data_IF_319726955089
#
_entry.id   IF_319726955089
#
_cell.length_a   1.000
_cell.length_b   1.000
_cell.length_c   1.000
_cell.angle_alpha   90.00
_cell.angle_beta   90.00
_cell.angle_gamma   90.00
#
_symmetry.space_group_name_H-M   'P 1'
#
loop_
_entity.id
_entity.type
_entity.pdbx_description
1 polymer ?
#
# COMPACT_ATOMS: atom_id res chain seq x y z
N UNK A 1 3.87 -16.42 22.49
CA UNK A 1 3.51 -17.15 21.13
C UNK A 1 1.67 -17.89 21.74
N UNK A 2 1.02 -17.39 20.65
CA UNK A 2 -0.82 -17.71 21.21
C UNK A 2 -1.20 -18.27 19.87
N UNK A 3 -2.20 -19.56 20.49
CA UNK A 3 -2.76 -20.15 19.95
C UNK A 3 -4.34 -19.56 19.36
N UNK A 4 -4.64 -19.52 18.23
CA UNK A 4 -5.80 -18.59 18.12
C UNK A 4 -7.11 -20.06 17.52
N UNK A 5 -7.69 -20.72 18.08
CA UNK A 5 -7.96 -22.13 17.84
C UNK A 5 -9.25 -21.91 16.44
N UNK A 6 -10.20 -20.44 16.30
CA UNK A 6 -11.16 -20.30 15.54
C UNK A 6 -10.48 -19.21 14.16
N UNK A 7 -9.26 -19.31 14.56
CA UNK A 7 -8.63 -18.07 13.16
C UNK A 7 -7.79 -19.67 12.54
N UNK A 8 -7.44 -20.56 13.72
CA UNK A 8 -6.96 -21.42 12.60
C UNK A 8 -7.41 -22.45 11.71
N UNK A 9 -8.64 -22.37 11.76
CA UNK A 9 -9.77 -22.73 10.87
C UNK A 9 -9.87 -22.16 9.51
N UNK A 10 -9.45 -20.82 9.40
CA UNK A 10 -9.33 -20.19 8.35
C UNK A 10 -8.13 -20.89 6.82
N UNK A 11 -8.29 -20.83 6.11
CA UNK A 11 -7.84 -21.91 5.07
C UNK A 11 -6.53 -20.49 4.47
N UNK A 12 -5.56 -20.66 3.71
CA UNK A 12 -4.88 -19.76 3.24
C UNK A 12 -5.21 -19.32 2.34
N UNK A 13 -4.96 -18.08 1.72
CA UNK A 13 -4.51 -17.68 0.35
C UNK A 13 -4.01 -16.43 0.55
N UNK A 14 -3.00 -16.14 -0.23
CA UNK A 14 -1.79 -15.49 -0.60
C UNK A 14 -2.80 -14.27 -0.77
N UNK A 15 -3.22 -13.82 -1.77
CA UNK A 15 -4.13 -12.90 -1.85
C UNK A 15 -5.75 -13.44 -1.30
N UNK A 16 -5.87 -12.81 0.42
CA UNK A 16 -6.87 -13.48 0.67
C UNK A 16 -7.82 -12.49 0.35
N UNK A 17 -9.54 -13.04 1.26
CA UNK A 17 -10.46 -12.01 0.84
C UNK A 17 -10.49 -10.93 2.53
N UNK A 18 -9.83 -11.51 3.44
CA UNK A 18 -10.00 -10.89 4.36
C UNK A 18 -8.57 -10.22 5.26
N UNK A 19 -8.20 -9.31 5.71
CA UNK A 19 -7.13 -8.41 6.95
C UNK A 19 -7.25 -9.08 7.95
N UNK A 20 -6.12 -9.44 8.75
CA UNK A 20 -6.28 -9.44 9.69
C UNK A 20 -4.83 -8.97 10.52
N UNK A 21 -5.09 -8.29 11.88
CA UNK A 21 -3.97 -8.13 12.81
C UNK A 21 -4.48 -8.21 14.30
N UNK A 22 -3.25 -8.41 14.78
CA UNK A 22 -3.19 -8.35 16.54
C UNK A 22 -3.69 -6.91 17.12
N UNK A 23 -4.82 -7.10 17.95
CA UNK A 23 -4.74 -6.06 18.86
C UNK A 23 -5.06 -6.53 20.23
N UNK A 24 -3.52 -5.95 21.11
CA UNK A 24 -2.94 -6.79 22.20
C UNK A 24 -2.95 -8.13 21.86
N UNK A 25 -3.85 -9.25 22.46
CA UNK A 25 -4.43 -11.11 22.67
C UNK A 25 -5.09 -11.04 21.62
N UNK A 26 -6.20 -10.16 21.07
CA UNK A 26 -6.84 -10.33 20.33
C UNK A 26 -6.88 -10.51 18.45
N UNK A 27 -6.87 -11.86 18.12
CA UNK A 27 -6.56 -11.85 16.63
C UNK A 27 -8.24 -11.12 15.85
N UNK A 28 -8.29 -9.64 15.24
CA UNK A 28 -8.92 -9.52 14.44
C UNK A 28 -8.98 -9.57 13.18
N UNK A 29 -10.48 -10.27 12.54
CA UNK A 29 -10.05 -11.00 11.01
C UNK A 29 -11.26 -9.77 10.54
N UNK A 30 -10.84 -8.86 9.53
CA UNK A 30 -12.04 -7.95 8.58
C UNK A 30 -11.97 -8.66 7.40
N UNK A 31 -13.23 -8.49 6.45
CA UNK A 31 -13.58 -8.77 5.11
C UNK A 31 -12.64 -7.38 4.66
N UNK A 32 -12.21 -7.80 3.21
CA UNK A 32 -11.61 -6.39 2.60
C UNK A 32 -12.25 -5.93 1.21
N UNK A 33 -12.92 -6.86 1.14
CA UNK A 33 -13.63 -7.15 -0.11
C UNK A 33 -15.33 -7.54 -0.04
N UNK A 34 -15.82 -7.18 -0.16
CA UNK A 34 -17.93 -7.89 0.02
C UNK A 34 -17.53 -9.27 -0.77
N UNK A 35 -17.79 -10.37 0.70
CA UNK A 35 -18.04 -12.02 1.00
C UNK A 35 -19.21 -12.17 0.54
N UNK A 36 -19.74 -12.77 -0.08
CA UNK A 36 -21.10 -13.63 -0.85
C UNK A 36 -21.42 -14.60 0.17
N UNK A 37 -22.03 -14.88 0.27
CA UNK A 37 -22.96 -15.56 1.59
C UNK A 37 -22.22 -17.19 0.79
N UNK A 38 -21.95 -18.48 1.52
CA UNK A 38 -21.83 -19.16 0.99
C UNK A 38 -20.06 -19.21 0.21
N UNK A 39 -19.56 -18.32 0.39
CA UNK A 39 -18.27 -18.08 -0.41
C UNK A 39 -17.11 -18.23 1.11
N UNK A 40 -16.37 -19.03 1.02
CA UNK A 40 -15.42 -19.11 1.70
C UNK A 40 -14.14 -17.86 2.06
N UNK A 41 -13.75 -17.64 3.28
CA UNK A 41 -12.89 -16.74 4.44
C UNK A 41 -11.41 -17.06 4.18
N UNK A 42 -10.66 -16.92 3.33
CA UNK A 42 -9.31 -17.00 3.28
C UNK A 42 -8.45 -15.75 4.22
N UNK A 43 -7.52 -16.24 5.11
CA UNK A 43 -6.45 -14.85 5.59
C UNK A 43 -5.28 -15.21 4.62
N UNK A 44 -4.21 -14.71 4.77
CA UNK A 44 -2.86 -14.70 4.24
C UNK A 44 -1.80 -15.18 5.71
N UNK A 45 -1.87 -16.34 5.80
CA UNK A 45 -0.60 -16.72 6.96
C UNK A 45 0.98 -15.94 6.86
N UNK A 46 1.10 -15.45 5.45
CA UNK A 46 2.41 -15.30 5.19
C UNK A 46 2.06 -13.61 5.29
N UNK A 47 2.71 -12.97 6.43
CA UNK A 47 3.05 -11.54 6.35
C UNK A 47 4.16 -11.21 5.62
N UNK A 48 4.84 -12.04 4.55
CA UNK A 48 5.89 -11.87 4.18
C UNK A 48 5.56 -10.85 3.00
N UNK A 49 4.60 -11.60 2.00
CA UNK A 49 4.31 -10.69 0.95
C UNK A 49 3.66 -9.47 0.64
N UNK A 50 3.79 -8.88 2.11
CA UNK A 50 3.77 -7.56 2.56
C UNK A 50 5.44 -6.90 2.76
N UNK A 51 6.15 -8.00 3.50
CA UNK A 51 7.00 -7.73 3.93
C UNK A 51 8.38 -8.11 3.47
N UNK A 52 8.44 -9.45 3.05
CA UNK A 52 9.56 -9.94 2.73
C UNK A 52 10.04 -10.01 1.46
N UNK A 53 11.64 -9.07 1.24
CA UNK A 53 12.12 -9.12 -0.12
C UNK A 53 12.10 -10.45 -0.92
N UNK A 54 12.51 -11.61 -0.08
CA UNK A 54 12.86 -12.61 -0.31
C UNK A 54 11.55 -13.87 -0.61
N UNK A 55 11.58 -14.35 -1.89
CA UNK A 55 10.59 -15.80 -2.27
C UNK A 55 10.77 -17.11 -1.43
N UNK A 56 12.58 -17.19 -1.15
CA UNK A 56 12.90 -18.60 -0.22
C UNK A 56 11.78 -18.60 1.06
N UNK A 57 12.29 -17.78 1.45
CA UNK A 57 10.96 -17.04 2.98
C UNK A 57 9.39 -17.39 2.79
N UNK A 58 8.68 -17.19 1.63
CA UNK A 58 7.79 -17.53 1.38
C UNK A 58 7.01 -18.73 1.34
N UNK A 59 8.19 -19.54 0.49
CA UNK A 59 8.32 -21.24 0.64
C UNK A 59 8.40 -21.44 1.71
N UNK A 60 9.11 -21.32 2.77
CA UNK A 60 9.55 -22.22 4.00
C UNK A 60 8.50 -21.88 4.76
N UNK A 61 7.66 -20.75 4.75
CA UNK A 61 7.01 -20.21 5.33
C UNK A 61 5.35 -21.31 5.20
N UNK A 62 5.58 -21.44 4.00
CA UNK A 62 3.97 -22.24 3.52
C UNK A 62 4.05 -23.69 3.13
N UNK A 63 6.01 -24.20 2.88
CA UNK A 63 5.89 -25.71 2.84
C UNK A 63 5.14 -26.58 4.09
N UNK A 64 5.01 -26.15 5.33
CA UNK A 64 4.29 -26.95 6.24
C UNK A 64 2.62 -27.05 6.29
N UNK A 65 2.20 -25.94 5.07
CA UNK A 65 0.70 -26.40 4.89
C UNK A 65 0.85 -26.97 3.67
N UNK A 66 1.75 -26.95 2.65
CA UNK A 66 1.79 -27.52 1.36
C UNK A 66 3.08 -27.56 0.38
N UNK A 67 3.14 -29.13 0.95
CA UNK A 67 4.71 -29.41 0.89
C UNK A 67 5.15 -29.90 -0.02
N UNK A 68 3.88 -30.32 -1.30
CA UNK A 68 4.32 -31.00 -2.57
C UNK A 68 4.54 -30.52 -3.86
N UNK A 69 2.95 -29.33 -3.48
CA UNK A 69 3.05 -28.35 -4.97
C UNK A 69 2.79 -26.79 -4.83
N UNK A 70 3.19 -26.29 -3.71
CA UNK A 70 3.13 -24.86 -3.37
C UNK A 70 1.61 -24.73 -2.84
N UNK A 71 1.34 -23.35 -2.49
CA UNK A 71 0.30 -22.73 -2.51
C UNK A 71 -0.58 -22.61 -4.03
N UNK A 72 -1.58 -23.27 -4.05
CA UNK A 72 -2.61 -23.24 -5.51
C UNK A 72 -2.84 -21.95 -5.77
N UNK A 73 -3.22 -20.94 -4.81
CA UNK A 73 -3.74 -19.80 -5.20
C UNK A 73 -3.28 -19.40 -6.35
N UNK A 74 -4.06 -18.18 -7.13
CA UNK A 74 -4.28 -17.66 -7.92
C UNK A 74 -2.57 -16.82 -8.41
N UNK A 75 -2.28 -16.36 -7.47
CA UNK A 75 -1.15 -15.86 -7.57
C UNK A 75 0.28 -15.95 -7.48
N UNK A 76 0.35 -17.41 -6.22
CA UNK A 76 1.39 -18.16 -6.59
C UNK A 76 1.38 -19.13 -8.19
N UNK A 77 0.59 -19.22 -8.21
CA UNK A 77 0.12 -20.28 -9.79
C UNK A 77 0.62 -18.78 -10.80
N UNK A 78 0.69 -17.54 -10.43
CA UNK A 78 0.90 -16.87 -11.48
C UNK A 78 2.67 -16.50 -11.54
N UNK A 79 3.00 -16.72 -10.72
CA UNK A 79 4.48 -16.40 -10.14
C UNK A 79 5.00 -17.49 -10.77
N UNK A 80 4.99 -18.94 -10.65
CA UNK A 80 5.28 -20.24 -11.26
C UNK A 80 5.39 -20.25 -12.64
N UNK A 81 4.53 -19.27 -12.84
CA UNK A 81 5.11 -19.23 -14.56
C UNK A 81 5.72 -18.57 -14.94
N UNK A 82 6.05 -17.48 -14.27
CA UNK A 82 6.97 -16.57 -15.08
C UNK A 82 8.46 -17.04 -14.76
N UNK A 83 8.60 -18.30 -14.75
CA UNK A 83 10.34 -18.95 -15.05
C UNK A 83 11.16 -18.72 -13.79
N UNK A 84 12.17 -19.22 -13.55
CA UNK A 84 12.89 -19.17 -12.76
C UNK A 84 13.97 -18.05 -12.81
N UNK A 85 14.66 -17.85 -14.04
CA UNK A 85 15.24 -16.28 -14.79
C UNK A 85 14.45 -15.17 -14.39
N UNK A 86 13.14 -15.07 -14.48
CA UNK A 86 12.04 -13.44 -14.39
C UNK A 86 12.04 -13.74 -12.90
N UNK A 87 11.84 -14.44 -11.80
CA UNK A 87 12.11 -14.34 -10.54
C UNK A 87 13.36 -14.08 -10.20
N UNK A 88 14.26 -14.41 -10.10
CA UNK A 88 15.51 -13.82 -9.72
C UNK A 88 16.06 -12.49 -10.23
N UNK A 89 15.39 -11.85 -11.64
CA UNK A 89 15.21 -10.65 -12.00
C UNK A 89 14.71 -9.72 -11.19
N UNK A 90 13.49 -10.36 -10.59
CA UNK A 90 12.66 -9.93 -9.89
C UNK A 90 13.78 -9.43 -8.42
N UNK A 91 13.91 -10.25 -8.08
CA UNK A 91 14.82 -10.38 -6.76
C UNK A 91 16.24 -9.04 -6.77
N UNK A 92 16.69 -9.20 -7.76
CA UNK A 92 18.08 -8.29 -7.80
C UNK A 92 17.64 -6.74 -7.74
N UNK A 93 16.41 -6.63 -8.44
CA UNK A 93 15.29 -5.38 -8.62
C UNK A 93 15.16 -4.88 -7.35
N UNK A 94 14.28 -5.28 -6.82
CA UNK A 94 13.81 -5.43 -5.48
C UNK A 94 14.83 -4.98 -4.62
N UNK A 95 16.35 -5.92 -4.94
CA UNK A 95 17.50 -5.86 -3.94
C UNK A 95 17.95 -4.32 -3.86
N UNK A 96 18.38 -3.93 -5.35
CA UNK A 96 18.87 -2.76 -5.96
C UNK A 96 18.07 -1.36 -5.33
N UNK A 97 16.56 -1.65 -5.55
CA UNK A 97 16.21 -0.59 -5.34
C UNK A 97 16.16 -0.29 -3.44
N UNK A 98 16.10 -1.74 -3.04
CA UNK A 98 16.23 -1.53 -1.35
C UNK A 98 17.23 -0.73 -1.04
N UNK A 99 18.41 -1.10 -1.81
CA UNK A 99 19.81 -0.34 -2.03
C UNK A 99 19.74 1.21 -1.76
N UNK A 100 19.38 1.54 -2.76
CA UNK A 100 18.59 3.05 -2.94
C UNK A 100 17.91 3.93 -2.52
N UNK A 101 16.76 3.13 -1.57
CA UNK A 101 16.12 3.43 -0.99
C UNK A 101 16.72 3.82 0.40
N UNK A 102 17.72 3.04 0.79
CA UNK A 102 17.86 3.56 2.18
C UNK A 102 19.10 4.08 1.98
N UNK A 103 19.80 4.27 0.95
CA UNK A 103 20.83 5.41 1.14
C UNK A 103 19.49 6.64 0.26
N UNK A 104 19.44 6.82 -0.28
CA UNK A 104 18.08 7.73 -0.06
C UNK A 104 17.60 8.64 1.01
N UNK A 105 17.25 7.61 2.02
CA UNK A 105 17.17 7.72 3.08
C UNK A 105 17.94 8.21 4.11
N UNK A 106 18.92 7.47 4.21
CA UNK A 106 20.20 8.14 4.83
C UNK A 106 20.44 10.10 4.34
N UNK A 107 20.78 9.91 3.07
CA UNK A 107 20.93 11.68 2.40
C UNK A 107 20.25 12.47 2.93
N UNK A 108 18.58 11.96 2.78
CA UNK A 108 17.75 13.17 3.34
C UNK A 108 17.73 12.97 5.16
N UNK A 109 18.47 12.53 5.91
CA UNK A 109 18.93 12.59 7.45
C UNK A 109 20.20 13.36 7.30
N UNK A 110 20.93 13.43 6.33
CA UNK A 110 22.53 13.94 6.66
C UNK A 110 22.40 15.09 5.47
N UNK A 111 21.37 15.77 5.31
CA UNK A 111 21.06 16.92 4.61
C UNK A 111 21.96 17.30 3.59
N UNK A 112 22.29 16.40 3.08
CA UNK A 112 22.95 16.21 1.38
C UNK A 112 22.66 17.30 0.32
N UNK A 113 23.06 17.51 -0.23
CA UNK A 113 22.90 18.05 -1.70
C UNK A 113 21.55 18.03 -2.66
N UNK A 114 21.14 18.51 -3.11
CA UNK A 114 19.63 18.27 -3.64
C UNK A 114 20.62 17.38 -4.86
N UNK A 115 21.26 17.83 -5.50
CA UNK A 115 21.99 16.63 -7.25
C UNK A 115 22.07 15.57 -6.64
N UNK A 116 22.66 15.19 -5.44
CA UNK A 116 22.48 13.78 -5.06
C UNK A 116 21.61 13.27 -4.80
N UNK A 117 20.29 13.65 -4.15
CA UNK A 117 19.04 13.17 -4.31
C UNK A 117 18.32 13.24 -5.39
N UNK A 118 18.65 14.00 -6.14
CA UNK A 118 17.90 13.56 -7.37
C UNK A 118 18.64 12.68 -8.11
N UNK A 119 20.14 12.25 -8.49
CA UNK A 119 20.59 11.60 -8.88
C UNK A 119 19.86 9.91 -8.14
N UNK A 120 19.56 9.79 -7.28
CA UNK A 120 19.28 8.74 -6.30
C UNK A 120 17.23 8.45 -6.85
N UNK A 121 17.07 9.42 -7.10
CA UNK A 121 15.61 9.55 -7.19
C UNK A 121 15.36 8.90 -9.00
N UNK A 122 16.26 9.65 -9.69
CA UNK A 122 16.30 9.02 -10.95
C UNK A 122 16.37 7.84 -11.38
N UNK A 123 17.34 7.35 -10.34
CA UNK A 123 18.48 5.96 -10.44
C UNK A 123 17.22 5.03 -9.50
N UNK A 124 16.12 5.46 -8.75
CA UNK A 124 14.83 5.12 -8.49
C UNK A 124 13.78 4.55 -9.62
N UNK A 125 13.32 5.56 -10.03
CA UNK A 125 12.70 5.41 -11.20
C UNK A 125 13.12 4.57 -12.35
N UNK A 126 14.10 4.44 -12.73
CA UNK A 126 15.01 3.55 -13.85
C UNK A 126 14.82 2.21 -13.34
N UNK A 127 15.00 1.88 -11.94
CA UNK A 127 15.11 0.16 -11.77
C UNK A 127 13.54 -0.13 -11.40
N UNK A 128 12.60 1.10 -10.43
CA UNK A 128 10.86 0.54 -10.30
C UNK A 128 10.54 0.62 -12.12
N UNK A 129 11.05 1.07 -13.03
CA UNK A 129 9.99 0.68 -14.23
C UNK A 129 10.81 -0.43 -14.78
N UNK A 130 12.20 -0.90 -14.60
CA UNK A 130 12.51 -2.42 -15.12
C UNK A 130 11.39 -3.31 -14.39
N UNK A 131 11.82 -3.28 -12.88
CA UNK A 131 10.95 -4.34 -11.97
C UNK A 131 9.83 -4.42 -12.24
N UNK A 132 8.82 -3.34 -12.59
CA UNK A 132 7.56 -3.40 -13.21
C UNK A 132 7.53 -3.86 -14.56
N UNK A 133 8.71 -3.48 -15.24
CA UNK A 133 8.85 -4.43 -16.95
C UNK A 133 8.63 -6.09 -17.01
N UNK A 134 9.29 -6.74 -15.64
CA UNK A 134 9.40 -8.03 -15.30
C UNK A 134 7.98 -8.26 -15.20
N UNK A 135 6.51 -8.01 -14.52
CA UNK A 135 5.33 -8.61 -14.44
C UNK A 135 4.87 -8.43 -16.32
N UNK A 136 4.01 -9.17 -16.00
CA UNK A 136 3.09 -9.52 -17.33
C UNK A 136 2.09 -8.97 -17.60
N UNK A 137 1.24 -8.56 -18.22
CA UNK A 137 0.20 -7.28 -18.76
C UNK A 137 -0.88 -7.69 -17.99
N UNK A 138 -0.98 -8.84 -16.93
CA UNK A 138 -2.09 -8.91 -16.82
C UNK A 138 -2.47 -8.12 -15.00
N UNK A 139 -2.87 -7.20 -15.60
CA UNK A 139 -2.79 -5.55 -14.27
C UNK A 139 -4.09 -6.13 -13.67
N UNK A 140 -4.65 -7.34 -13.62
CA UNK A 140 -5.76 -7.72 -12.56
C UNK A 140 -4.79 -7.98 -11.58
N UNK A 141 -3.88 -8.77 -11.05
CA UNK A 141 -3.29 -9.14 -10.08
C UNK A 141 -2.89 -8.22 -9.11
N UNK A 142 -2.89 -8.42 -7.49
CA UNK A 142 -2.15 -7.46 -6.95
C UNK A 142 -0.49 -7.96 -6.66
N UNK A 143 0.52 -6.95 -6.96
CA UNK A 143 2.05 -6.61 -6.90
C UNK A 143 2.90 -6.38 -5.76
N UNK A 144 2.43 -6.97 -4.46
CA UNK A 144 2.62 -6.42 -3.11
C UNK A 144 4.38 -5.36 -2.70
N UNK A 145 4.94 -6.18 -4.05
CA UNK A 145 6.63 -6.09 -4.27
C UNK A 145 6.87 -4.45 -4.28
N UNK A 146 5.86 -4.08 -5.62
CA UNK A 146 6.12 -2.80 -6.23
C UNK A 146 5.24 -1.58 -5.38
N UNK A 147 4.11 -2.28 -4.13
CA UNK A 147 3.46 -0.89 -3.53
C UNK A 147 5.04 -0.68 -2.62
N UNK A 148 5.63 -1.44 -1.90
CA UNK A 148 6.48 -0.45 -0.77
C UNK A 148 7.52 0.39 -2.10
N UNK A 149 8.18 0.03 -2.93
CA UNK A 149 8.31 0.99 -3.89
C UNK A 149 7.65 2.38 -4.46
N UNK A 150 6.60 1.83 -4.87
CA UNK A 150 5.65 3.26 -5.04
C UNK A 150 5.74 4.25 -4.45
N UNK A 151 5.16 3.77 -2.92
CA UNK A 151 5.01 4.50 -1.83
C UNK A 151 6.62 4.77 -1.41
N UNK A 152 7.78 4.43 -1.75
CA UNK A 152 9.17 4.78 -1.67
C UNK A 152 8.93 6.37 -2.62
N UNK A 153 8.75 6.21 -4.01
CA UNK A 153 8.60 7.05 -4.88
C UNK A 153 8.10 8.50 -4.62
N UNK A 154 6.70 7.98 -4.10
CA UNK A 154 5.79 8.94 -4.00
C UNK A 154 6.35 9.79 -2.92
N UNK A 155 6.95 9.51 -1.50
CA UNK A 155 7.74 10.26 -0.78
C UNK A 155 9.31 10.98 -0.86
N UNK A 156 9.78 10.26 -2.17
CA UNK A 156 11.27 10.88 -3.02
C UNK A 156 10.51 12.72 -3.61
N UNK A 157 9.29 12.19 -4.49
CA UNK A 157 8.17 13.23 -4.87
C UNK A 157 8.35 14.40 -3.98
N UNK A 158 7.87 14.10 -2.61
CA UNK A 158 7.35 15.30 -1.84
C UNK A 158 8.72 15.67 -0.93
N UNK A 159 9.88 15.06 -0.77
CA UNK A 159 11.18 15.53 -0.54
C UNK A 159 11.94 16.58 -1.23
N UNK A 160 12.12 15.64 -2.57
CA UNK A 160 12.70 16.82 -3.97
C UNK A 160 11.48 18.20 -4.17
N UNK A 161 11.85 19.01 -3.79
CA UNK A 161 10.97 19.90 -4.19
C UNK A 161 10.91 20.25 -5.61
N UNK A 162 9.47 19.81 -5.86
CA UNK A 162 9.03 19.83 -7.65
C UNK A 162 8.89 20.97 -8.20
N UNK A 163 9.33 22.31 -8.08
CA UNK A 163 9.86 24.03 -8.30
C UNK A 163 11.10 23.40 -8.83
N UNK A 164 11.88 22.73 -8.91
CA UNK A 164 13.06 22.60 -9.69
C UNK A 164 12.97 21.37 -10.63
N UNK A 165 11.73 21.63 -11.18
CA UNK A 165 11.50 20.34 -12.49
C UNK A 165 12.76 18.78 -12.52
N UNK A 166 12.45 18.25 -11.80
CA UNK A 166 13.47 16.78 -11.50
C UNK A 166 12.45 16.04 -11.35
N UNK A 167 11.44 16.12 -10.93
CA UNK A 167 10.02 14.68 -11.21
C UNK A 167 8.72 15.24 -11.70
N UNK A 168 7.88 15.12 -12.76
CA UNK A 168 7.04 15.30 -13.10
C UNK A 168 5.92 15.70 -11.82
N UNK A 169 5.32 16.43 -11.84
CA UNK A 169 4.27 16.42 -10.66
C UNK A 169 3.01 15.79 -11.24
N UNK A 170 3.11 16.02 -12.25
CA UNK A 170 1.82 15.48 -13.45
C UNK A 170 1.75 13.62 -13.04
N UNK A 171 2.77 13.05 -12.48
CA UNK A 171 3.20 11.37 -11.78
C UNK A 171 2.75 11.12 -10.58
N UNK A 172 2.29 12.01 -9.88
CA UNK A 172 2.19 11.88 -8.39
C UNK A 172 1.10 11.34 -8.17
N UNK A 173 -0.24 11.55 -8.79
CA UNK A 173 -1.00 11.02 -9.22
C UNK A 173 -1.18 9.18 -9.47
N UNK A 174 -0.44 9.41 -11.16
CA UNK A 174 -0.18 7.95 -11.24
C UNK A 174 0.54 7.08 -10.53
N UNK A 175 1.68 7.60 -9.55
CA UNK A 175 2.65 6.66 -8.95
C UNK A 175 1.32 5.88 -7.64
N UNK A 176 0.66 7.25 -7.20
CA UNK A 176 -0.42 6.72 -5.83
C UNK A 176 -1.61 5.85 -6.57
N UNK A 177 -2.43 6.19 -7.64
CA UNK A 177 -2.87 5.35 -8.13
C UNK A 177 -2.16 3.73 -8.69
N UNK A 178 -0.87 3.75 -9.11
CA UNK A 178 0.09 2.43 -9.50
C UNK A 178 0.31 1.68 -7.94
N UNK A 179 0.58 2.42 -6.54
CA UNK A 179 0.52 2.31 -5.32
C UNK A 179 -0.40 1.15 -5.19
N UNK A 180 -1.87 1.55 -5.12
CA UNK A 180 -3.05 1.35 -4.83
C UNK A 180 -3.27 0.09 -5.54
N UNK A 181 -3.17 0.01 -6.92
CA UNK A 181 -3.46 -1.43 -7.60
C UNK A 181 -2.08 -2.40 -7.19
N UNK A 182 -1.23 -1.86 -7.11
CA UNK A 182 0.00 -2.62 -6.67
C UNK A 182 -0.42 -3.50 -5.44
N UNK A 183 -1.31 -2.81 -4.28
CA UNK A 183 -1.98 -3.54 -3.28
C UNK A 183 -3.09 -4.44 -3.09
N UNK A 184 -3.94 -4.30 -4.75
CA UNK A 184 -4.84 -4.76 -5.08
C UNK A 184 -6.07 -4.18 -4.46
N UNK A 185 -6.12 -2.85 -4.12
CA UNK A 185 -6.89 -2.03 -3.47
C UNK A 185 -7.92 -1.40 -5.06
N UNK A 186 -8.84 -1.43 -4.92
CA UNK A 186 -10.17 -0.83 -5.25
C UNK A 186 -10.79 0.19 -4.61
N UNK A 187 -11.08 1.53 -5.24
CA UNK A 187 -12.08 2.39 -4.91
C UNK A 187 -12.96 3.14 -5.69
N UNK A 188 -13.93 4.22 -5.48
CA UNK A 188 -14.18 4.15 -6.16
C UNK A 188 -14.67 5.88 -5.46
N UNK A 189 -14.76 7.07 -5.99
CA UNK A 189 -14.97 8.46 -6.06
C UNK A 189 -16.20 8.97 -6.16
N UNK A 190 -16.74 9.34 -5.05
CA UNK A 190 -18.47 9.89 -4.81
C UNK A 190 -17.76 11.60 -4.90
N UNK A 191 -19.28 12.40 -4.54
CA UNK A 191 -19.03 13.75 -4.90
C UNK A 191 -18.25 14.30 -3.84
N UNK A 192 -18.60 13.85 -2.53
CA UNK A 192 -17.76 14.02 -0.98
C UNK A 192 -16.57 13.23 -0.87
N UNK A 193 -16.08 12.14 -0.81
CA UNK A 193 -15.06 11.07 -0.51
C UNK A 193 -14.60 9.99 -1.95
N UNK A 194 -13.46 9.87 -1.45
CA UNK A 194 -12.92 8.65 -1.53
C UNK A 194 -13.52 7.20 -0.61
N UNK A 195 -13.36 5.88 -1.55
CA UNK A 195 -14.07 4.90 -0.35
C UNK A 195 -13.05 3.46 -1.25
N UNK A 196 -12.79 2.92 -0.36
CA UNK A 196 -12.30 1.40 -1.01
C UNK A 196 -13.59 0.50 -0.64
N UNK A 197 -13.66 -0.02 -2.38
CA UNK A 197 -14.74 -1.14 -2.27
C UNK A 197 -14.01 -2.33 -2.46
N UNK A 198 -12.21 -2.46 -2.55
CA UNK A 198 -11.56 -3.85 -1.81
C UNK A 198 -10.57 -2.86 -1.63
N UNK A 199 -10.71 -2.85 -0.27
CA UNK A 199 -9.12 -2.75 0.73
C UNK A 199 -8.32 -3.47 0.33
N UNK A 200 -7.17 -2.50 0.26
CA UNK A 200 -5.25 -3.23 0.23
C UNK A 200 -4.92 -4.64 0.49
N UNK A 201 -4.26 -5.36 -0.13
CA UNK A 201 -4.07 -6.48 0.42
C UNK A 201 -3.19 -6.18 1.69
N UNK A 202 -2.28 -5.28 1.78
CA UNK A 202 -1.28 -4.75 2.43
C UNK A 202 -1.74 -3.12 3.18
N UNK A 203 -2.21 -3.37 4.05
CA UNK A 203 -2.26 -1.84 4.66
C UNK A 203 -0.71 -1.92 5.26
N UNK A 204 0.04 -1.39 4.46
CA UNK A 204 1.59 -1.14 5.31
C UNK A 204 1.31 0.57 5.51
N UNK A 205 2.47 0.84 6.61
CA UNK A 205 2.65 2.12 7.04
C UNK A 205 2.70 3.28 5.81
N UNK A 206 3.69 2.48 4.85
CA UNK A 206 4.04 3.26 3.78
C UNK A 206 2.86 3.47 2.72
N UNK A 207 1.77 2.96 2.85
CA UNK A 207 0.52 3.28 1.96
C UNK A 207 -0.15 4.51 2.41
N UNK A 208 -0.60 4.15 3.95
CA UNK A 208 -0.95 5.73 4.84
C UNK A 208 -0.28 6.85 4.65
N UNK A 209 1.03 6.41 4.11
CA UNK A 209 2.05 7.81 4.07
C UNK A 209 2.02 8.18 2.26
N UNK A 210 2.13 7.28 1.66
CA UNK A 210 1.80 7.73 0.30
C UNK A 210 0.22 8.42 -0.08
N UNK A 211 -0.96 7.60 0.38
CA UNK A 211 -2.15 8.71 0.57
C UNK A 211 -1.83 10.02 0.94
N UNK A 212 -1.57 10.37 2.62
CA UNK A 212 -1.40 11.76 3.15
C UNK A 212 -0.21 12.58 2.26
N UNK A 213 0.43 11.67 1.60
CA UNK A 213 1.13 12.70 0.91
C UNK A 213 0.64 13.21 -0.26
N UNK A 214 -0.46 12.64 -0.95
CA UNK A 214 -0.89 12.70 -2.47
C UNK A 214 -2.26 13.87 -1.32
N UNK A 215 -2.09 14.12 -0.80
CA UNK A 215 -3.68 14.70 0.07
C UNK A 215 -2.97 15.97 0.06
N UNK A 216 -2.18 16.20 0.56
CA UNK A 216 -0.93 17.37 1.09
C UNK A 216 -0.57 17.94 -0.01
N UNK A 217 0.01 17.46 -1.19
CA UNK A 217 0.03 17.84 -2.57
C UNK A 217 -1.25 18.84 -3.51
N UNK A 218 -2.21 18.19 -3.31
CA UNK A 218 -3.78 18.93 -3.93
C UNK A 218 -4.25 19.88 -2.50
N UNK A 219 -3.89 19.51 -1.55
CA UNK A 219 -4.42 20.76 -0.79
C UNK A 219 -3.50 22.38 -0.59
N UNK A 220 -1.79 21.78 -1.25
CA UNK A 220 -1.22 22.80 -1.26
C UNK A 220 -1.24 23.36 -2.81
N UNK A 221 -2.34 22.98 -3.42
CA UNK A 221 -2.81 23.97 -4.90
C UNK A 221 -3.63 24.71 -4.47
N UNK A 222 -4.40 25.06 -3.23
CA UNK A 222 -5.05 26.17 -2.93
C UNK A 222 -6.50 26.12 -4.15
N UNK A 223 -7.08 25.38 -4.91
CA UNK A 223 -7.52 25.67 -5.39
C UNK A 223 -9.30 24.66 -5.43
N UNK A 224 -10.15 24.84 -5.30
CA UNK A 224 -11.67 24.07 -4.99
C UNK A 224 -11.53 22.48 -5.08
N UNK A 225 -11.11 21.95 -6.14
CA UNK A 225 -10.79 20.87 -6.78
C UNK A 225 -9.44 20.51 -6.01
N UNK A 226 -8.62 20.83 -5.79
CA UNK A 226 -7.42 20.44 -5.07
C UNK A 226 -7.96 19.97 -4.01
N UNK A 227 -8.74 21.08 -3.26
CA UNK A 227 -8.83 20.67 -1.82
C UNK A 227 -10.03 19.61 -1.10
N UNK A 228 -10.91 19.30 -2.75
CA UNK A 228 -11.88 18.07 -3.03
C UNK A 228 -10.77 17.03 -3.09
N UNK A 229 -10.17 16.99 -3.91
CA UNK A 229 -9.30 15.87 -4.26
C UNK A 229 -8.18 15.28 -2.68
N UNK A 230 -8.09 16.70 -1.84
CA UNK A 230 -7.06 16.04 -0.89
C UNK A 230 -8.25 15.37 0.28
N UNK A 231 -9.57 15.66 0.55
CA UNK A 231 -10.45 15.73 1.09
C UNK A 231 -11.00 13.96 1.16
N UNK A 232 -10.67 13.53 -0.32
CA UNK A 232 -10.74 12.34 -0.74
C UNK A 232 -9.63 11.21 -0.45
N UNK A 233 -8.55 11.67 -0.75
CA UNK A 233 -7.33 11.05 -0.33
C UNK A 233 -7.31 10.86 1.15
N UNK A 234 -7.88 11.57 2.44
CA UNK A 234 -7.38 11.71 3.27
C UNK A 234 -8.82 10.32 4.00
N UNK A 235 -9.69 10.60 3.67
CA UNK A 235 -10.92 9.50 3.69
C UNK A 235 -10.52 7.99 3.55
N UNK A 236 -9.75 7.71 2.25
CA UNK A 236 -8.98 6.65 1.99
C UNK A 236 -8.12 6.21 3.46
N UNK A 237 -7.00 6.95 3.95
CA UNK A 237 -6.33 7.17 5.02
C UNK A 237 -7.15 6.56 6.28
N UNK A 238 -8.01 7.46 6.20
CA UNK A 238 -8.94 7.12 7.49
C UNK A 238 -9.82 5.45 7.71
N UNK A 239 -10.39 5.42 6.42
CA UNK A 239 -10.81 4.10 6.08
C UNK A 239 -9.13 2.83 6.57
N UNK A 240 -8.19 3.06 5.70
CA UNK A 240 -7.05 2.45 6.09
C UNK A 240 -7.43 2.23 7.62
N UNK A 241 -6.64 3.63 8.39
CA UNK A 241 -6.97 3.48 9.92
C UNK A 241 -7.90 2.63 10.44
N UNK A 242 -9.34 2.66 9.81
CA UNK A 242 -10.40 1.95 10.40
C UNK A 242 -10.37 0.39 10.47
N UNK A 243 -9.62 -0.16 9.20
CA UNK A 243 -9.69 -1.32 8.74
C UNK A 243 -8.10 -2.41 9.83
N UNK A 244 -7.06 -1.43 9.89
CA UNK A 244 -5.75 -1.41 10.52
C UNK A 244 -6.14 -1.68 12.54
N UNK A 245 -6.26 -0.75 12.61
CA UNK A 245 -6.98 -0.11 14.09
C UNK A 245 -8.24 -0.33 14.99
N UNK A 246 -9.05 -0.27 14.13
CA UNK A 246 -10.26 -0.24 14.09
C UNK A 246 -10.72 0.96 14.81
N UNK A 247 -10.40 2.18 13.99
CA UNK A 247 -10.41 3.84 14.56
C UNK A 247 -11.67 3.86 14.19
N UNK A 248 -11.94 4.87 15.05
CA UNK A 248 -13.33 5.53 14.41
C UNK A 248 -12.71 7.10 13.98
N UNK A 249 -13.55 7.65 13.41
CA UNK A 249 -13.00 8.97 12.87
C UNK A 249 -12.35 9.99 14.22
N UNK A 250 -12.79 10.05 15.34
CA UNK A 250 -12.10 10.56 15.91
C UNK A 250 -10.86 10.44 16.86
N UNK A 251 -10.58 8.84 17.06
CA UNK A 251 -9.38 8.02 17.21
C UNK A 251 -8.24 8.52 15.82
N UNK A 252 -8.56 8.35 14.66
CA UNK A 252 -7.99 8.40 13.73
C UNK A 252 -7.28 10.19 13.25
N UNK A 253 -8.00 11.12 13.79
CA UNK A 253 -7.53 12.75 13.59
C UNK A 253 -6.84 12.67 14.90
N UNK A 254 -7.06 11.93 16.15
CA UNK A 254 -6.27 12.44 17.06
C UNK A 254 -4.90 11.49 16.83
N UNK A 255 -4.52 10.40 16.38
CA UNK A 255 -3.20 9.80 15.82
C UNK A 255 -2.62 10.31 14.88
N UNK A 256 -3.17 11.40 13.89
CA UNK A 256 -2.49 11.33 12.90
C UNK A 256 -2.62 12.58 12.28
N UNK A 257 -3.52 13.70 13.70
CA UNK A 257 -3.74 14.91 13.71
C UNK A 257 -2.28 15.47 13.58
N UNK A 258 -1.34 14.91 14.36
CA UNK A 258 -0.24 15.47 14.55
C UNK A 258 0.68 16.16 13.26
N UNK A 259 0.26 14.82 12.30
CA UNK A 259 0.99 15.55 10.98
C UNK A 259 -0.08 16.01 10.26
N UNK A 260 -1.15 16.09 10.58
CA UNK A 260 -2.50 16.88 9.72
C UNK A 260 -2.48 18.24 10.18
N UNK A 261 -1.96 18.74 11.19
CA UNK A 261 -2.19 20.62 11.64
C UNK A 261 -2.01 21.51 10.74
N UNK A 262 -1.55 21.38 9.74
CA UNK A 262 -1.73 21.94 8.65
C UNK A 262 -3.12 22.15 7.29
N UNK A 263 -3.83 20.79 7.87
CA UNK A 263 -4.99 20.98 7.31
C UNK A 263 -5.66 20.55 8.20
N UNK A 264 -6.13 21.17 9.50
CA UNK A 264 -7.46 20.64 10.39
C UNK A 264 -8.77 21.47 9.69
N UNK A 265 -8.17 22.58 8.83
CA UNK A 265 -9.45 23.04 7.61
C UNK A 265 -10.28 22.31 7.36
N UNK A 266 -9.93 20.84 6.74
CA UNK A 266 -10.14 19.76 6.47
C UNK A 266 -11.10 18.71 7.41
N UNK A 267 -11.01 19.12 8.34
CA UNK A 267 -11.48 17.91 9.14
C UNK A 267 -12.75 18.05 9.30
N UNK A 268 -13.62 18.97 9.12
CA UNK A 268 -15.24 18.99 9.08
C UNK A 268 -15.28 17.94 7.33
N UNK A 269 -14.92 18.44 7.14
CA UNK A 269 -15.10 17.91 5.17
C UNK A 269 -15.13 16.41 5.45
N UNK A 270 -13.77 16.07 5.95
CA UNK A 270 -13.65 14.21 5.91
C UNK A 270 -14.30 13.87 6.97
N UNK A 271 -14.76 14.41 8.08
CA UNK A 271 -15.50 13.69 8.89
C UNK A 271 -16.99 13.51 8.32
N UNK A 272 -17.55 14.97 7.58
CA UNK A 272 -19.00 14.84 6.71
C UNK A 272 -18.69 13.72 6.03
N UNK A 273 -17.46 13.43 5.06
CA UNK A 273 -17.28 12.20 3.93
C UNK A 273 -17.64 11.29 4.76
N UNK A 274 -16.64 10.76 5.37
CA UNK A 274 -17.15 9.25 6.43
C UNK A 274 -18.59 9.04 7.10
N UNK A 275 -19.55 10.07 7.80
CA UNK A 275 -20.41 9.97 8.24
C UNK A 275 -21.38 9.61 6.82
N UNK A 276 -21.06 10.31 5.93
CA UNK A 276 -22.43 9.69 4.41
C UNK A 276 -22.25 8.15 3.96
N UNK A 277 -21.40 7.37 4.55
CA UNK A 277 -21.20 6.30 4.18
C UNK A 277 -21.87 5.09 5.25
N UNK A 278 -22.46 5.23 6.24
CA UNK A 278 -23.20 4.28 6.74
C UNK A 278 -24.19 4.12 6.10
N UNK A 279 -24.87 3.93 4.90
CA UNK A 279 -25.82 3.56 4.33
C UNK A 279 -25.71 2.49 2.81
N UNK A 280 -24.25 2.60 2.63
CA UNK A 280 -24.50 1.03 1.19
C UNK A 280 -23.69 0.05 1.54
#
# INVERSE_FOLDING_TARGET
MALFINASAFNHSCVANTYWNLVGDVLVVRARTPIKKGKEVYISRSYLLAASRDPEMHDLTLEPHFPKSGCPCAFCASLRRDGPDVIQERIRLDEELGYVETEFSKRVLEHHDLQTLNRLGKQHSTLLKQLQATWRDDNTQPRPVLAHHYAFATRILLTVDPGRGIVDKGNMSELVYRLLQATGAEFYLTPDRLYFTTAPLCASYWLGVGLTAIAVYYADQGTKEGDRQAVGFLTLVADLSRLEHGDDTERWWRRDGARLVRYERFKEHVFKGLSSAVRA
#
